data_IF_634298283645
#
_entry.id   IF_634298283645
#
_cell.length_a   1.000
_cell.length_b   1.000
_cell.length_c   1.000
_cell.angle_alpha   90.00
_cell.angle_beta   90.00
_cell.angle_gamma   90.00
#
_symmetry.space_group_name_H-M   'P 1'
#
loop_
_entity.id
_entity.type
_entity.pdbx_description
1 polymer ?
#
# COMPACT_ATOMS: atom_id res chain seq x y z
N UNK A 1 -4.16 -39.88 15.29
CA UNK A 1 -5.93 -38.83 15.00
C UNK A 1 -6.18 -38.16 15.96
N UNK A 2 -6.38 -38.35 17.31
CA UNK A 2 -6.17 -37.35 17.98
C UNK A 2 -5.24 -36.35 18.23
N UNK A 3 -4.54 -36.91 18.09
CA UNK A 3 -2.68 -36.09 17.90
C UNK A 3 -2.64 -34.78 17.43
N UNK A 4 -2.74 -35.18 16.08
CA UNK A 4 -3.34 -33.93 14.58
C UNK A 4 -4.15 -33.41 14.84
N UNK A 5 -5.26 -33.68 15.55
CA UNK A 5 -6.28 -32.69 15.48
C UNK A 5 -6.00 -31.59 16.31
N UNK A 6 -5.69 -32.37 17.57
CA UNK A 6 -4.88 -31.09 18.63
C UNK A 6 -4.48 -30.02 17.80
N UNK A 7 -2.80 -30.55 17.27
CA UNK A 7 -2.04 -29.86 16.60
C UNK A 7 -2.74 -29.00 15.51
N UNK A 8 -3.79 -28.99 14.73
CA UNK A 8 -4.19 -28.10 14.19
C UNK A 8 -4.48 -27.17 15.38
N UNK A 9 -5.71 -27.60 15.52
CA UNK A 9 -6.46 -26.68 16.12
C UNK A 9 -5.29 -25.84 17.08
N UNK A 10 -4.83 -26.36 17.67
CA UNK A 10 -3.34 -25.13 18.03
C UNK A 10 -2.68 -24.24 16.89
N UNK A 11 -2.44 -24.46 15.80
CA UNK A 11 -2.13 -23.94 14.85
C UNK A 11 -3.17 -22.53 14.54
N UNK A 12 -4.03 -23.00 14.74
CA UNK A 12 -5.67 -22.24 14.44
C UNK A 12 -6.04 -20.94 15.22
N UNK A 13 -5.35 -21.43 16.37
CA UNK A 13 -5.29 -20.54 17.81
C UNK A 13 -3.94 -19.36 17.52
N UNK A 14 -2.92 -19.80 17.40
CA UNK A 14 -2.26 -19.32 16.96
C UNK A 14 -2.04 -18.22 15.54
N UNK A 15 -2.44 -18.36 14.76
CA UNK A 15 -3.66 -17.44 13.54
C UNK A 15 -4.35 -16.61 13.96
N UNK A 16 -5.68 -17.11 15.08
CA UNK A 16 -6.28 -15.41 15.53
C UNK A 16 -5.44 -14.98 16.65
N UNK A 17 -4.65 -15.50 17.07
CA UNK A 17 -3.61 -14.99 18.32
C UNK A 17 -2.53 -13.49 17.54
N UNK A 18 -2.28 -14.19 16.34
CA UNK A 18 -0.93 -13.26 15.39
C UNK A 18 -2.07 -12.05 15.13
N UNK A 19 -3.34 -12.45 14.33
CA UNK A 19 -3.82 -11.54 14.03
C UNK A 19 -4.68 -10.39 14.97
N UNK A 20 -4.72 -10.59 16.18
CA UNK A 20 -5.47 -10.11 17.18
C UNK A 20 -6.81 -10.47 17.15
N UNK A 21 -7.24 -11.52 17.24
CA UNK A 21 -8.81 -11.17 17.59
C UNK A 21 -9.16 -12.32 18.82
N UNK A 22 -8.13 -12.29 19.70
CA UNK A 22 -8.63 -12.54 20.96
C UNK A 22 -8.28 -11.07 21.55
N UNK A 23 -8.63 -11.15 22.53
CA UNK A 23 -9.05 -9.75 23.47
C UNK A 23 -8.06 -9.60 24.83
N UNK A 24 -7.39 -10.63 24.92
CA UNK A 24 -6.52 -10.74 26.13
C UNK A 24 -4.77 -10.73 25.44
N UNK A 25 -3.64 -10.34 25.66
CA UNK A 25 -2.76 -10.44 24.98
C UNK A 25 -1.60 -11.77 25.38
N UNK A 26 -1.44 -12.75 25.52
CA UNK A 26 -0.74 -13.73 26.03
C UNK A 26 -0.75 -15.13 25.73
N UNK A 27 -0.04 -15.87 25.16
CA UNK A 27 0.08 -17.53 24.91
C UNK A 27 -0.79 -17.94 25.95
N UNK A 28 -1.74 -18.49 26.23
CA UNK A 28 -2.86 -19.13 26.80
C UNK A 28 -3.89 -19.69 26.43
N UNK A 29 -4.07 -21.25 26.68
CA UNK A 29 -4.99 -21.75 26.17
C UNK A 29 -6.21 -21.16 26.61
N UNK A 30 -7.01 -20.95 25.40
CA UNK A 30 -8.07 -19.82 24.90
C UNK A 30 -9.06 -20.65 25.18
N UNK A 31 -10.06 -20.62 26.22
CA UNK A 31 -11.54 -21.77 26.27
C UNK A 31 -12.36 -21.63 24.88
N UNK A 32 -12.80 -22.58 24.69
CA UNK A 32 -14.01 -22.81 23.43
C UNK A 32 -14.62 -22.10 22.76
N UNK A 33 -15.54 -21.08 23.81
CA UNK A 33 -16.14 -20.21 23.92
C UNK A 33 -15.15 -18.93 23.54
N UNK A 34 -14.25 -18.28 23.18
CA UNK A 34 -13.08 -17.67 23.13
C UNK A 34 -12.93 -17.81 21.98
N UNK A 35 -12.62 -19.10 21.57
CA UNK A 35 -12.09 -19.81 19.98
C UNK A 35 -13.14 -19.25 19.31
N UNK A 36 -14.64 -19.29 19.85
CA UNK A 36 -15.77 -19.35 18.73
C UNK A 36 -16.17 -18.07 18.41
N UNK A 37 -15.74 -17.45 19.72
CA UNK A 37 -15.98 -15.79 19.23
C UNK A 37 -15.03 -14.91 18.54
N UNK A 38 -13.34 -15.81 18.82
CA UNK A 38 -12.34 -14.96 17.67
C UNK A 38 -12.70 -15.21 16.00
N UNK A 39 -12.97 -16.50 16.09
CA UNK A 39 -14.04 -16.84 14.76
C UNK A 39 -15.26 -16.25 14.21
N UNK A 40 -15.76 -15.83 14.95
CA UNK A 40 -16.98 -15.44 14.38
C UNK A 40 -16.46 -13.69 13.71
N UNK A 41 -15.26 -13.40 14.53
CA UNK A 41 -15.15 -11.93 14.25
C UNK A 41 -14.45 -11.67 13.15
N UNK A 42 -13.19 -13.26 13.09
CA UNK A 42 -12.35 -13.41 11.61
C UNK A 42 -13.41 -14.03 10.17
N UNK A 43 -14.52 -14.43 10.70
CA UNK A 43 -15.32 -14.53 9.22
C UNK A 43 -16.31 -12.94 9.51
N UNK A 44 -16.61 -12.53 9.99
CA UNK A 44 -17.27 -11.09 10.00
C UNK A 44 -16.59 -9.87 9.08
N UNK A 45 -15.05 -9.97 9.41
CA UNK A 45 -13.98 -8.96 8.85
C UNK A 45 -13.78 -9.61 7.55
N UNK A 46 -13.69 -10.63 7.00
CA UNK A 46 -13.33 -11.48 5.96
C UNK A 46 -14.67 -11.77 4.93
N UNK A 47 -15.67 -11.21 5.77
CA UNK A 47 -17.29 -11.03 5.04
C UNK A 47 -17.50 -12.71 4.86
N UNK A 48 -17.64 -13.65 5.52
CA UNK A 48 -18.33 -15.28 5.62
C UNK A 48 -18.90 -15.39 6.58
N UNK A 49 -20.10 -16.35 6.19
CA UNK A 49 -21.08 -16.43 7.35
C UNK A 49 -20.71 -16.51 8.89
N UNK A 50 -20.82 -15.10 9.99
CA UNK A 50 -20.21 -15.22 11.17
C UNK A 50 -20.90 -16.85 12.12
N UNK A 51 -20.92 -18.11 11.77
CA UNK A 51 -20.97 -19.25 12.75
C UNK A 51 -20.44 -19.20 13.24
N UNK A 52 -18.75 -18.95 13.84
CA UNK A 52 -17.96 -19.54 14.75
C UNK A 52 -17.90 -20.92 14.53
N UNK A 53 -18.13 -21.21 13.52
CA UNK A 53 -17.52 -22.98 13.50
C UNK A 53 -16.44 -22.93 12.21
N UNK A 54 -15.24 -23.61 12.62
CA UNK A 54 -14.24 -23.88 11.51
C UNK A 54 -14.54 -24.77 10.66
N UNK A 55 -15.30 -23.84 9.07
CA UNK A 55 -15.66 -24.69 8.03
C UNK A 55 -14.62 -24.39 6.76
N UNK A 56 -14.98 -24.98 5.58
CA UNK A 56 -14.17 -25.10 4.89
C UNK A 56 -14.00 -23.73 4.00
N UNK A 57 -14.73 -22.88 4.05
CA UNK A 57 -14.57 -21.52 3.38
C UNK A 57 -13.76 -20.63 4.54
N UNK A 58 -13.80 -20.73 5.65
CA UNK A 58 -12.94 -19.83 6.84
C UNK A 58 -11.66 -20.79 6.98
N UNK A 59 -11.24 -21.94 6.53
CA UNK A 59 -9.96 -22.55 6.22
C UNK A 59 -9.20 -21.99 4.94
N UNK A 60 -9.76 -22.26 3.97
CA UNK A 60 -9.45 -21.74 2.62
C UNK A 60 -9.11 -19.84 2.87
N UNK A 61 -9.96 -19.35 3.53
CA UNK A 61 -9.53 -17.53 3.89
C UNK A 61 -8.20 -17.47 4.93
N UNK A 62 -8.39 -18.38 5.60
CA UNK A 62 -6.95 -18.29 6.73
C UNK A 62 -5.68 -18.56 5.64
N UNK A 63 -5.86 -19.38 5.13
CA UNK A 63 -4.47 -20.28 4.37
C UNK A 63 -4.02 -19.29 2.84
N UNK A 64 -5.22 -18.36 2.69
CA UNK A 64 -4.58 -16.89 1.76
C UNK A 64 -3.32 -16.14 1.98
N UNK A 65 -2.80 -15.58 1.20
CA UNK A 65 -1.61 -14.84 1.63
C UNK A 65 -1.99 -13.52 1.87
N UNK A 66 -1.56 -12.89 3.07
CA UNK A 66 -1.62 -11.95 3.26
C UNK A 66 -0.70 -10.50 4.44
N UNK A 67 -0.82 -9.51 4.32
CA UNK A 67 -0.13 -9.26 5.61
C UNK A 67 -0.07 -9.54 7.08
N UNK A 68 1.14 -9.37 7.56
CA UNK A 68 1.48 -10.19 9.08
C UNK A 68 0.60 -9.19 10.33
N UNK A 69 0.55 -8.22 9.81
CA UNK A 69 -0.12 -6.93 10.62
C UNK A 69 -1.32 -7.28 11.34
N UNK A 70 -2.05 -6.94 12.82
CA UNK A 70 -2.93 -7.11 13.56
C UNK A 70 -4.20 -6.63 12.88
N UNK A 71 -5.45 -7.36 12.59
CA UNK A 71 -6.30 -6.49 11.86
C UNK A 71 -7.41 -5.72 12.91
N UNK A 72 -6.58 -5.05 14.13
CA UNK A 72 -6.58 -4.30 15.22
C UNK A 72 -8.60 -4.44 15.74
N UNK A 73 -8.59 -5.72 15.65
CA UNK A 73 -10.40 -6.10 16.22
C UNK A 73 -10.67 -6.52 17.26
N UNK A 74 -9.65 -7.12 18.61
CA UNK A 74 -9.33 -7.40 20.17
C UNK A 74 -9.07 -6.28 20.68
N UNK A 75 -9.35 -5.09 19.71
CA UNK A 75 -9.86 -3.73 21.29
C UNK A 75 -11.19 -3.07 20.73
N UNK A 76 -12.53 -3.75 21.27
CA UNK A 76 -13.70 -3.36 21.41
C UNK A 76 -13.63 -2.01 22.26
N UNK A 77 -13.55 -0.73 21.64
CA UNK A 77 -14.67 0.54 21.59
C UNK A 77 -15.46 0.29 20.99
N UNK A 78 -16.52 1.11 21.53
CA UNK A 78 -17.92 0.65 21.21
C UNK A 78 -18.23 1.70 19.90
N UNK A 79 -19.02 1.18 19.55
CA UNK A 79 -19.42 1.62 17.83
C UNK A 79 -19.51 3.02 17.90
N UNK A 80 -19.45 4.10 18.25
CA UNK A 80 -19.72 5.71 17.69
C UNK A 80 -18.70 5.75 16.97
N UNK A 81 -19.19 6.08 15.73
CA UNK A 81 -19.26 7.06 14.33
C UNK A 81 -17.95 7.68 14.79
N UNK A 82 -16.59 7.40 15.01
CA UNK A 82 -15.45 7.90 15.23
C UNK A 82 -14.34 7.03 14.22
N UNK A 83 -14.19 7.59 12.79
CA UNK A 83 -13.15 7.78 11.51
C UNK A 83 -11.97 6.78 12.43
N UNK A 84 -11.34 5.96 11.33
CA UNK A 84 -10.72 5.47 11.87
C UNK A 84 -8.79 5.98 12.56
N UNK A 85 -8.77 6.84 12.76
CA UNK A 85 -7.82 8.12 12.14
C UNK A 85 -7.25 8.64 13.80
N UNK A 86 -7.64 7.69 14.62
CA UNK A 86 -7.10 9.10 16.47
C UNK A 86 -6.24 7.89 17.44
N UNK A 87 -6.58 6.74 17.69
CA UNK A 87 -6.73 6.09 19.00
C UNK A 87 -5.69 4.77 19.21
N UNK A 88 -4.76 4.36 18.10
CA UNK A 88 -4.17 3.28 18.19
C UNK A 88 -2.42 3.54 17.55
N UNK A 89 -2.71 4.11 16.44
CA UNK A 89 -1.36 4.47 15.60
C UNK A 89 -0.35 5.59 15.33
N UNK A 90 -1.49 6.66 16.08
CA UNK A 90 -0.44 8.05 15.49
C UNK A 90 -0.78 8.51 14.75
N UNK A 91 -0.32 9.56 13.96
CA UNK A 91 0.19 10.19 12.57
C UNK A 91 1.73 10.64 13.14
N UNK A 92 2.10 10.81 11.78
CA UNK A 92 3.20 11.62 12.14
C UNK A 92 2.93 13.09 12.30
N UNK A 93 3.57 13.30 12.98
CA UNK A 93 3.52 15.64 13.29
C UNK A 93 4.33 16.19 11.86
N UNK A 94 4.93 15.82 11.19
CA UNK A 94 5.36 16.43 10.20
C UNK A 94 4.92 15.82 9.07
N UNK A 95 4.83 16.40 7.76
CA UNK A 95 4.21 16.14 6.84
C UNK A 95 5.61 15.65 5.31
N UNK A 96 6.74 15.84 5.61
CA UNK A 96 7.93 15.46 4.78
C UNK A 96 8.38 14.24 6.01
N UNK A 97 8.49 13.26 5.11
CA UNK A 97 8.72 12.21 5.05
C UNK A 97 10.22 11.20 4.52
N UNK A 98 11.03 10.87 5.31
CA UNK A 98 12.04 10.28 4.71
C UNK A 98 12.15 8.79 4.56
N UNK A 99 11.66 8.59 3.64
CA UNK A 99 12.30 6.63 3.79
C UNK A 99 13.79 6.25 2.84
N UNK A 100 13.85 4.62 3.54
CA UNK A 100 14.85 3.97 3.02
C UNK A 100 14.90 3.09 2.69
N UNK A 101 15.30 2.28 1.25
CA UNK A 101 15.48 1.15 1.43
C UNK A 101 16.67 0.12 1.87
N UNK A 102 16.38 -0.60 2.88
CA UNK A 102 18.03 -0.89 3.51
C UNK A 102 18.52 -1.67 2.95
N UNK A 103 17.63 -3.17 2.75
CA UNK A 103 18.44 -4.52 1.50
C UNK A 103 17.18 -4.75 0.94
N UNK A 104 17.59 -5.99 -0.30
CA UNK A 104 16.52 -6.12 -1.36
C UNK A 104 16.96 -7.53 -1.39
N UNK A 105 15.59 -8.28 -2.34
CA UNK A 105 16.54 -9.66 -2.84
C UNK A 105 17.27 -9.51 -4.07
N UNK A 106 18.29 -10.27 -4.12
CA UNK A 106 19.58 -10.42 -4.92
C UNK A 106 18.89 -10.72 -6.53
N UNK A 107 18.06 -11.38 -6.50
CA UNK A 107 17.50 -11.28 -7.86
C UNK A 107 16.67 -10.71 -8.28
N UNK A 108 16.30 -9.44 -7.49
CA UNK A 108 15.67 -8.40 -8.28
C UNK A 108 16.97 -7.28 -8.54
N UNK A 109 16.54 -6.66 -9.44
CA UNK A 109 17.29 -5.66 -9.84
C UNK A 109 17.18 -4.16 -9.09
N UNK A 110 18.76 -3.15 -8.56
CA UNK A 110 18.43 -2.17 -7.90
C UNK A 110 17.17 -1.33 -8.20
N UNK A 111 17.49 -0.81 -9.57
CA UNK A 111 16.37 0.46 -10.01
C UNK A 111 15.19 0.01 -9.94
N UNK A 112 15.19 -1.06 -9.98
CA UNK A 112 13.28 -1.42 -10.82
C UNK A 112 12.84 -2.03 -8.75
N UNK A 113 13.72 -2.52 -8.24
CA UNK A 113 13.09 -1.94 -6.33
C UNK A 113 12.82 -0.61 -6.17
N UNK A 114 13.79 0.30 -6.71
CA UNK A 114 14.03 1.83 -6.05
C UNK A 114 12.74 2.02 -6.72
N UNK A 115 12.55 1.95 -8.15
CA UNK A 115 11.27 2.45 -8.88
C UNK A 115 10.33 2.08 -8.22
N UNK A 116 9.65 0.75 -8.22
CA UNK A 116 8.57 0.29 -7.34
C UNK A 116 8.27 0.69 -6.04
N UNK A 117 9.17 1.16 -5.19
CA UNK A 117 9.12 1.59 -3.60
C UNK A 117 8.68 2.97 -4.21
N UNK A 118 9.55 3.39 -4.65
CA UNK A 118 9.17 5.26 -5.35
C UNK A 118 7.49 5.67 -5.89
N UNK A 119 7.50 4.54 -6.40
CA UNK A 119 5.72 4.55 -7.18
C UNK A 119 4.92 4.17 -5.96
N UNK A 120 5.19 3.29 -4.79
CA UNK A 120 4.04 3.31 -3.82
C UNK A 120 4.40 3.95 -2.71
N UNK A 121 5.35 5.17 -2.17
CA UNK A 121 5.20 6.39 -1.67
C UNK A 121 4.21 7.65 -2.46
N UNK A 122 4.67 7.45 -4.03
CA UNK A 122 4.01 8.31 -4.93
C UNK A 122 2.71 8.32 -4.99
N UNK A 123 2.07 7.09 -4.86
CA UNK A 123 0.31 6.63 -4.54
C UNK A 123 -0.19 7.12 -3.61
N UNK A 124 0.69 7.55 -2.39
CA UNK A 124 -0.33 8.12 -1.78
C UNK A 124 0.47 9.19 -1.27
N UNK A 125 1.19 10.30 -1.50
CA UNK A 125 1.48 11.74 -1.96
C UNK A 125 0.49 12.10 -3.00
N UNK A 126 -0.07 11.25 -3.67
CA UNK A 126 -1.19 12.23 -5.15
C UNK A 126 -2.44 11.97 -4.68
N UNK A 127 -2.83 11.66 -3.38
CA UNK A 127 -4.23 11.72 -2.75
C UNK A 127 -3.86 12.18 -1.05
N UNK A 128 -2.81 12.38 -0.94
CA UNK A 128 -2.53 13.31 0.77
C UNK A 128 -1.58 14.85 0.40
N UNK A 129 -1.54 15.53 1.47
CA UNK A 129 -0.56 17.08 1.60
C UNK A 129 0.63 16.03 1.93
N UNK A 130 1.02 14.42 2.34
CA UNK A 130 2.50 14.06 2.66
C UNK A 130 3.86 14.66 1.35
N UNK A 131 4.86 14.30 2.13
CA UNK A 131 5.92 14.42 0.52
C UNK A 131 6.97 13.35 0.92
N UNK A 132 7.49 12.63 -0.01
CA UNK A 132 8.15 11.54 0.72
C UNK A 132 9.64 12.30 0.14
N UNK A 133 10.91 11.95 0.43
CA UNK A 133 11.95 11.58 0.02
C UNK A 133 13.14 10.69 0.07
N UNK A 134 13.69 10.08 -0.59
CA UNK A 134 14.29 8.82 -0.38
C UNK A 134 15.93 9.47 0.20
N UNK A 135 16.36 8.83 1.45
CA UNK A 135 17.43 9.08 2.21
C UNK A 135 18.25 7.95 1.37
N UNK A 136 19.83 8.39 0.92
CA UNK A 136 20.80 7.61 0.45
C UNK A 136 21.33 6.85 1.94
N UNK A 137 21.74 8.00 2.87
CA UNK A 137 22.67 7.62 4.17
C UNK A 137 22.01 8.31 5.06
N UNK A 138 22.12 8.04 6.75
CA UNK A 138 22.00 7.85 7.91
C UNK A 138 20.19 7.38 8.25
N UNK A 139 19.82 7.97 9.38
CA UNK A 139 18.50 7.69 9.41
C UNK A 139 17.55 8.04 9.03
N UNK A 140 16.44 7.31 8.52
CA UNK A 140 15.12 7.84 8.15
C UNK A 140 13.94 7.55 8.30
N UNK A 141 12.93 7.97 8.58
CA UNK A 141 11.45 8.04 9.10
C UNK A 141 10.83 6.74 9.06
N UNK A 142 10.83 6.25 7.79
CA UNK A 142 10.41 5.04 7.29
C UNK A 142 11.46 4.23 6.74
N UNK A 143 11.41 2.66 7.34
CA UNK A 143 12.60 1.82 6.82
C UNK A 143 11.84 0.44 6.13
N UNK A 144 12.64 0.15 5.03
CA UNK A 144 12.11 -1.24 4.21
C UNK A 144 13.22 -2.29 4.35
N UNK A 145 13.12 -3.29 4.83
CA UNK A 145 13.98 -4.31 5.29
C UNK A 145 13.18 -5.48 4.89
N UNK A 146 14.22 -6.73 4.03
CA UNK A 146 14.12 -8.08 3.51
C UNK A 146 14.68 -8.71 4.82
N UNK A 147 13.98 -9.61 5.71
CA UNK A 147 14.12 -10.72 7.18
C UNK A 147 13.88 -11.99 6.60
N UNK A 148 14.71 -13.09 6.81
CA UNK A 148 14.03 -14.41 7.03
C UNK A 148 13.56 -14.78 8.43
N UNK A 149 12.34 -15.66 8.50
CA UNK A 149 11.89 -16.04 9.54
C UNK A 149 11.63 -15.02 10.54
N UNK A 150 12.10 -15.59 11.69
CA UNK A 150 12.61 -14.80 13.31
C UNK A 150 13.71 -13.56 13.16
N UNK A 151 13.53 -12.35 13.31
CA UNK A 151 13.82 -11.14 12.81
C UNK A 151 14.07 -9.98 14.13
N UNK A 152 13.64 -10.80 15.43
CA UNK A 152 14.09 -9.88 16.72
C UNK A 152 13.05 -8.55 16.79
N UNK A 153 12.01 -8.73 16.27
CA UNK A 153 10.88 -7.64 16.51
C UNK A 153 9.64 -7.91 16.79
N UNK A 154 9.63 -9.63 17.29
CA UNK A 154 8.30 -9.91 17.96
C UNK A 154 8.34 -11.53 18.02
N UNK A 155 7.41 -12.25 18.86
CA UNK A 155 6.99 -13.72 19.11
C UNK A 155 6.57 -13.87 17.61
N UNK A 156 5.33 -12.79 17.45
CA UNK A 156 4.43 -12.99 16.33
C UNK A 156 4.84 -12.83 14.99
N UNK A 157 5.56 -12.17 14.78
CA UNK A 157 6.32 -11.27 13.93
C UNK A 157 7.30 -12.04 12.59
N UNK A 158 7.62 -13.54 13.22
CA UNK A 158 8.48 -14.14 12.58
C UNK A 158 7.85 -14.60 11.08
N UNK A 159 8.67 -14.57 9.76
CA UNK A 159 8.11 -15.03 8.90
C UNK A 159 8.32 -16.43 8.82
N UNK A 160 6.62 -17.13 7.70
CA UNK A 160 6.66 -17.92 7.79
C UNK A 160 7.36 -19.10 6.63
N UNK A 161 7.71 -18.19 5.48
CA UNK A 161 8.05 -19.07 4.79
C UNK A 161 7.35 -18.66 3.42
N UNK A 162 7.27 -19.37 2.61
CA UNK A 162 6.42 -18.60 1.00
C UNK A 162 5.10 -19.25 1.49
N UNK A 163 4.20 -18.26 1.16
CA UNK A 163 2.58 -18.20 1.69
C UNK A 163 2.73 -16.99 2.53
N UNK A 164 1.57 -17.42 3.20
CA UNK A 164 0.96 -16.77 4.56
C UNK A 164 1.34 -15.32 4.71
N UNK A 165 2.33 -14.67 5.67
CA UNK A 165 2.58 -13.44 6.33
C UNK A 165 3.21 -12.86 4.98
N UNK A 166 3.47 -12.11 3.85
CA UNK A 166 3.88 -11.43 2.67
C UNK A 166 4.51 -10.27 3.71
N UNK A 167 4.34 -9.67 4.55
CA UNK A 167 4.93 -8.73 5.07
C UNK A 167 4.23 -8.17 6.09
N UNK A 168 4.89 -7.50 6.95
CA UNK A 168 4.24 -6.52 8.33
C UNK A 168 5.12 -5.53 8.44
N UNK A 169 4.15 -3.91 8.82
CA UNK A 169 4.79 -2.87 9.24
C UNK A 169 4.53 -2.42 10.40
N UNK A 170 5.18 -1.67 11.05
CA UNK A 170 4.98 -0.84 11.94
C UNK A 170 4.40 0.19 12.31
N UNK A 171 3.32 1.10 12.92
CA UNK A 171 2.73 2.57 13.18
C UNK A 171 3.68 3.12 13.13
N UNK A 172 3.43 4.60 12.70
CA UNK A 172 4.63 5.60 12.66
C UNK A 172 5.25 6.11 13.65
N UNK A 173 4.95 5.41 14.96
CA UNK A 173 6.05 6.14 15.73
C UNK A 173 7.67 5.06 15.44
N UNK A 174 7.63 3.88 15.23
CA UNK A 174 8.55 2.82 14.29
C UNK A 174 8.71 3.23 13.24
N UNK A 175 8.00 3.28 12.43
CA UNK A 175 8.03 3.75 11.10
C UNK A 175 9.31 2.73 10.07
N UNK A 176 8.80 1.03 10.54
CA UNK A 176 9.71 -0.15 9.90
C UNK A 176 8.19 -0.65 9.41
N UNK A 177 8.60 -1.09 8.04
CA UNK A 177 7.99 -2.26 7.50
C UNK A 177 9.16 -3.41 6.45
N UNK A 178 8.45 -4.76 6.96
CA UNK A 178 9.57 -5.47 7.01
C UNK A 178 8.61 -6.44 5.61
N UNK A 179 9.75 -7.51 5.39
CA UNK A 179 9.11 -8.09 4.48
C UNK A 179 9.61 -9.47 4.26
N UNK A 180 8.83 -10.63 3.72
CA UNK A 180 9.53 -11.93 4.01
C UNK A 180 10.29 -12.32 2.82
N UNK A 181 11.46 -12.50 2.87
CA UNK A 181 12.47 -12.80 2.02
C UNK A 181 12.38 -14.14 1.63
N UNK A 182 12.13 -15.05 2.03
CA UNK A 182 11.43 -16.17 1.76
C UNK A 182 10.13 -16.08 0.56
N UNK A 183 9.78 -15.06 0.44
CA UNK A 183 8.75 -14.72 -0.73
C UNK A 183 9.64 -14.33 -2.33
N UNK A 184 8.99 -15.33 -3.30
CA UNK A 184 8.79 -15.01 -4.83
C UNK A 184 8.54 -13.75 -5.07
N UNK A 185 9.56 -12.75 -4.59
CA UNK A 185 9.20 -11.35 -5.21
C UNK A 185 9.08 -10.74 -6.98
N UNK A 186 8.05 -10.35 -7.12
CA UNK A 186 8.75 -9.85 -8.77
C UNK A 186 7.95 -8.46 -8.83
N UNK A 187 8.56 -7.74 -9.99
CA UNK A 187 8.40 -5.96 -10.23
C UNK A 187 7.33 -6.39 -11.46
N UNK A 188 6.74 -7.24 -11.77
CA UNK A 188 5.94 -7.15 -12.71
C UNK A 188 4.12 -8.27 -12.14
N UNK A 189 3.24 -7.80 -13.36
CA UNK A 189 2.05 -8.61 -13.00
C UNK A 189 2.04 -10.15 -13.42
N UNK A 190 3.08 -10.92 -13.24
CA UNK A 190 3.08 -11.91 -13.79
C UNK A 190 3.10 -13.09 -12.64
N UNK A 191 3.95 -14.14 -12.53
CA UNK A 191 4.57 -15.01 -11.68
C UNK A 191 5.14 -14.37 -10.31
N UNK A 192 4.50 -14.73 -9.64
CA UNK A 192 4.99 -14.40 -8.24
C UNK A 192 4.24 -13.24 -7.43
N UNK A 193 4.78 -12.89 -6.47
CA UNK A 193 3.93 -11.27 -5.55
C UNK A 193 4.60 -10.21 -6.02
N UNK A 194 3.79 -9.64 -6.48
CA UNK A 194 3.82 -8.13 -6.96
C UNK A 194 4.70 -7.18 -5.32
N UNK A 195 5.91 -7.31 -5.63
CA UNK A 195 6.15 -5.96 -4.55
C UNK A 195 6.10 -4.25 -4.43
N UNK A 196 5.66 -4.04 -5.39
CA UNK A 196 4.87 -2.61 -5.57
C UNK A 196 3.55 -2.64 -4.81
N UNK A 197 2.48 -3.18 -4.79
CA UNK A 197 1.53 -3.51 -4.23
C UNK A 197 1.64 -4.38 -2.85
N UNK A 198 2.26 -4.80 -2.59
CA UNK A 198 2.62 -5.31 -0.83
C UNK A 198 3.53 -4.36 -0.46
N UNK A 199 4.64 -3.50 -0.96
CA UNK A 199 5.08 -2.26 -0.76
C UNK A 199 4.12 -1.37 -0.33
N UNK A 200 3.23 -0.89 -0.96
CA UNK A 200 2.16 0.14 -1.49
C UNK A 200 1.10 -0.11 0.05
N UNK A 201 0.95 -1.36 0.52
CA UNK A 201 0.16 -1.81 1.75
C UNK A 201 0.81 -1.56 2.28
N UNK A 202 1.80 -2.00 2.93
CA UNK A 202 2.90 -1.80 4.44
C UNK A 202 3.27 -0.27 4.26
N UNK A 203 3.04 0.40 3.62
CA UNK A 203 3.56 1.89 3.41
C UNK A 203 2.47 2.52 4.05
N UNK A 204 1.03 2.38 3.52
CA UNK A 204 0.03 2.48 4.49
C UNK A 204 0.06 2.29 6.03
N UNK A 205 0.38 1.27 5.90
CA UNK A 205 0.58 1.07 7.83
C UNK A 205 1.67 2.11 7.96
N UNK A 206 2.85 2.33 7.92
CA UNK A 206 3.77 3.15 8.22
C UNK A 206 3.06 4.59 8.33
N UNK A 207 2.43 5.01 7.88
CA UNK A 207 1.43 6.29 7.44
C UNK A 207 0.41 6.00 8.73
N UNK A 208 0.34 5.08 9.03
CA UNK A 208 -0.83 5.14 10.27
C UNK A 208 -2.42 4.66 10.04
N UNK A 209 -2.17 4.07 8.43
CA UNK A 209 -3.20 2.95 8.14
C UNK A 209 -3.92 1.83 8.98
N UNK A 210 -4.83 1.61 9.41
CA UNK A 210 -4.93 0.20 9.81
C UNK A 210 -5.68 -0.77 8.93
N UNK A 211 -5.58 -2.36 8.81
CA UNK A 211 -6.48 -2.68 7.68
C UNK A 211 -7.90 -2.04 7.37
N UNK A 212 -8.87 -2.46 5.86
CA UNK A 212 -9.88 -1.81 5.73
C UNK A 212 -10.69 -3.04 5.45
N UNK A 213 -11.78 -3.69 5.88
CA UNK A 213 -12.73 -4.52 5.86
C UNK A 213 -13.16 -4.59 3.86
N UNK A 214 -12.91 -3.59 3.39
CA UNK A 214 -13.38 -3.38 2.17
C UNK A 214 -12.52 -4.24 1.41
N UNK A 215 -13.06 -5.19 0.61
CA UNK A 215 -12.16 -6.26 0.09
C UNK A 215 -11.89 -5.63 -1.13
N UNK A 216 -11.41 -4.38 -1.43
CA UNK A 216 -11.43 -3.99 -3.10
C UNK A 216 -10.30 -2.72 -2.76
N UNK A 217 -10.17 -2.30 -1.38
CA UNK A 217 -9.10 -1.38 -0.85
C UNK A 217 -8.04 -2.20 -1.20
N UNK A 218 -6.49 -1.35 -1.21
CA UNK A 218 -5.13 -1.47 -0.92
C UNK A 218 -5.33 -2.23 0.38
N UNK A 219 -5.62 -1.11 1.62
CA UNK A 219 -4.90 -1.77 2.79
C UNK A 219 -6.36 -3.08 3.24
N UNK A 220 -6.93 -3.26 2.36
CA UNK A 220 -7.50 -5.08 2.86
C UNK A 220 -6.50 -5.62 3.32
N UNK A 221 -6.41 -7.13 4.11
CA UNK A 221 -5.39 -8.00 4.66
C UNK A 221 -4.97 -8.88 3.96
N UNK A 222 -5.87 -9.20 3.05
CA UNK A 222 -5.51 -10.12 2.12
C UNK A 222 -4.48 -9.60 0.50
N UNK A 223 -3.53 -10.55 0.45
CA UNK A 223 -3.20 -10.06 -1.03
C UNK A 223 -3.92 -9.76 -2.42
N UNK A 224 -4.10 -8.85 -2.63
CA UNK A 224 -4.52 -8.92 -3.84
C UNK A 224 -3.70 -8.64 -5.52
N UNK A 225 -4.06 -9.59 -6.30
CA UNK A 225 -2.54 -9.58 -7.80
C UNK A 225 -2.85 -7.79 -8.24
N UNK A 226 -2.30 -7.07 -8.89
CA UNK A 226 -2.14 -5.99 -9.22
C UNK A 226 -3.07 -6.53 -10.58
N UNK A 227 -4.23 -5.60 -10.64
CA UNK A 227 -5.39 -5.39 -11.82
C UNK A 227 -5.28 -4.65 -12.94
N UNK A 228 -6.04 -4.24 -13.82
CA UNK A 228 -6.17 -3.25 -14.31
C UNK A 228 -7.14 -2.02 -13.91
N UNK A 229 -7.47 -1.98 -12.88
CA UNK A 229 -7.97 -0.82 -11.93
C UNK A 229 -7.94 -0.09 -11.17
N UNK A 230 -8.00 0.91 -10.37
CA UNK A 230 -7.39 1.79 -9.22
C UNK A 230 -6.86 1.06 -8.72
N UNK A 231 -5.38 1.39 -7.85
CA UNK A 231 -5.08 0.68 -7.21
C UNK A 231 -5.24 1.65 -5.73
N UNK A 232 -5.73 2.08 -5.26
CA UNK A 232 -6.28 3.17 -4.41
C UNK A 232 -7.80 2.87 -4.36
N UNK A 233 -8.59 2.35 -3.59
CA UNK A 233 -10.08 2.41 -3.51
C UNK A 233 -10.19 4.02 -2.79
N UNK A 234 -11.68 4.29 -2.62
CA UNK A 234 -12.05 5.43 -1.95
C UNK A 234 -11.80 5.62 -0.72
N UNK A 235 -12.01 4.06 0.08
CA UNK A 235 -12.01 3.85 1.61
C UNK A 235 -10.61 3.81 1.75
N UNK A 236 -9.45 4.04 1.42
CA UNK A 236 -8.08 4.40 1.22
C UNK A 236 -7.33 5.67 1.24
N UNK A 237 -8.73 6.47 0.44
CA UNK A 237 -7.93 7.74 0.19
C UNK A 237 -8.65 8.23 1.03
N UNK A 238 -9.95 8.38 1.49
CA UNK A 238 -11.00 8.88 2.82
C UNK A 238 -9.80 8.86 4.19
N UNK A 239 -9.60 7.66 4.08
CA UNK A 239 -8.52 7.43 5.38
C UNK A 239 -7.15 8.10 5.68
N UNK A 240 -6.67 7.79 4.32
CA UNK A 240 -4.82 8.58 4.73
C UNK A 240 -5.80 10.66 4.22
N UNK A 241 -6.87 10.87 3.86
CA UNK A 241 -6.86 12.03 4.29
C UNK A 241 -7.79 12.46 5.61
N UNK A 242 -8.14 11.76 6.30
CA UNK A 242 -8.56 12.06 7.32
C UNK A 242 -7.27 12.04 8.64
N UNK A 243 -6.10 11.72 8.18
CA UNK A 243 -5.23 11.53 8.94
C UNK A 243 -4.05 13.00 8.52
N UNK A 244 -4.30 13.04 7.13
CA UNK A 244 -3.40 14.30 6.26
C UNK A 244 -4.03 15.13 5.76
N UNK A 245 -5.47 14.76 5.45
CA UNK A 245 -5.74 16.26 4.11
C UNK A 245 -5.54 15.79 2.93
N UNK A 246 -6.49 16.77 2.19
CA UNK A 246 -6.14 16.69 0.71
C UNK A 246 -4.68 17.13 0.25
N UNK A 247 -4.35 16.75 -0.81
CA UNK A 247 -3.27 17.36 -1.56
C UNK A 247 -3.29 18.89 -1.64
N UNK A 248 -1.99 19.19 -1.06
CA UNK A 248 -1.77 20.87 -1.25
C UNK A 248 -1.63 21.52 -2.01
N UNK A 249 -1.29 20.97 -3.53
CA UNK A 249 -1.75 21.61 -5.21
C UNK A 249 -2.20 20.56 -5.70
N UNK A 250 -3.74 20.91 -6.48
CA UNK A 250 -4.14 20.26 -7.67
C UNK A 250 -5.06 19.49 -6.72
N UNK A 251 -6.10 18.59 -7.89
CA UNK A 251 -6.96 17.57 -7.25
C UNK A 251 -5.99 16.16 -7.31
N UNK A 252 -6.50 15.37 -6.31
CA UNK A 252 -6.00 13.94 -5.85
C UNK A 252 -6.18 13.12 -7.41
N UNK A 253 -5.05 12.55 -7.39
CA UNK A 253 -4.24 11.72 -8.31
C UNK A 253 -4.82 10.62 -8.04
N UNK A 254 -5.69 9.53 -9.04
CA UNK A 254 -5.60 8.11 -8.92
C UNK A 254 -4.67 7.53 -10.12
N UNK A 255 -4.14 6.86 -9.99
CA UNK A 255 -3.10 5.96 -11.17
C UNK A 255 -3.77 4.70 -10.90
N UNK A 256 -4.41 4.26 -12.40
CA UNK A 256 -4.51 2.80 -12.67
C UNK A 256 -3.65 1.95 -12.51
N UNK A 257 -3.76 0.91 -12.00
CA UNK A 257 -3.00 -0.52 -11.60
C UNK A 257 -1.99 -0.84 -13.04
N UNK A 258 -2.89 -0.80 -14.35
CA UNK A 258 -1.94 -0.95 -15.34
C UNK A 258 -0.92 -0.09 -15.29
N UNK A 259 -0.16 1.30 -14.79
CA UNK A 259 0.89 1.91 -15.05
C UNK A 259 2.17 1.08 -14.34
N UNK A 260 1.40 0.12 -13.44
CA UNK A 260 2.89 -0.33 -12.26
C UNK A 260 3.09 -1.97 -12.77
N UNK A 261 2.58 -2.20 -14.17
CA UNK A 261 3.04 -3.48 -14.45
C UNK A 261 4.20 -4.01 -15.02
N UNK A 262 5.11 -3.05 -15.20
CA UNK A 262 6.21 -3.04 -16.02
C UNK A 262 7.22 -2.60 -14.98
N UNK A 263 8.33 -2.33 -13.91
CA UNK A 263 9.31 -1.53 -13.45
C UNK A 263 10.64 -1.96 -14.03
N UNK A 264 10.70 -3.27 -14.87
CA UNK A 264 11.87 -3.48 -15.56
C UNK A 264 11.93 -2.69 -17.18
N UNK A 265 10.95 -2.37 -17.94
CA UNK A 265 10.98 -2.02 -18.93
C UNK A 265 10.80 -0.15 -19.24
N UNK A 266 11.24 0.35 -17.67
CA UNK A 266 11.68 1.80 -17.65
C UNK A 266 12.95 1.93 -17.67
N UNK A 267 13.88 1.19 -18.51
CA UNK A 267 15.09 0.99 -18.53
C UNK A 267 15.45 0.99 -19.56
N UNK A 268 14.40 0.90 -20.77
CA UNK A 268 14.91 1.37 -21.90
C UNK A 268 15.01 2.72 -23.02
N UNK A 269 14.33 3.61 -22.24
CA UNK A 269 13.99 4.80 -22.52
C UNK A 269 15.14 5.82 -22.14
N UNK A 270 16.02 5.14 -20.69
CA UNK A 270 16.70 5.96 -20.18
C UNK A 270 18.54 5.73 -20.89
N UNK A 271 18.84 4.90 -21.97
CA UNK A 271 19.88 4.57 -22.17
C UNK A 271 20.23 5.15 -23.62
N UNK A 272 19.22 5.18 -24.09
CA UNK A 272 19.07 6.33 -25.37
C UNK A 272 19.11 7.53 -25.16
N UNK A 273 19.23 8.64 -24.61
CA UNK A 273 19.79 10.16 -24.82
C UNK A 273 20.20 10.56 -23.84
N UNK A 274 21.57 11.17 -23.60
CA UNK A 274 21.97 11.95 -23.02
C UNK A 274 21.83 12.97 -21.41
N UNK A 275 22.94 13.10 -20.79
CA UNK A 275 22.65 13.29 -19.41
C UNK A 275 22.49 15.17 -19.36
N UNK A 276 21.10 15.46 -19.19
CA UNK A 276 20.68 16.81 -18.30
C UNK A 276 19.39 16.51 -17.98
N UNK A 277 19.28 16.06 -17.09
CA UNK A 277 18.23 16.34 -16.16
C UNK A 277 16.66 16.97 -16.79
N UNK A 278 15.99 15.68 -16.67
CA UNK A 278 14.91 15.72 -17.04
C UNK A 278 14.39 14.69 -16.07
N UNK A 279 13.27 15.65 -15.25
CA UNK A 279 12.53 15.20 -14.40
C UNK A 279 11.49 14.27 -15.40
N UNK A 280 10.42 13.40 -14.20
CA UNK A 280 9.57 12.81 -14.88
C UNK A 280 8.19 13.50 -15.42
N UNK A 281 8.81 14.74 -15.77
CA UNK A 281 8.17 15.40 -17.22
C UNK A 281 7.58 14.38 -18.86
N UNK A 282 8.60 13.64 -18.81
CA UNK A 282 8.78 13.17 -19.90
C UNK A 282 8.01 12.05 -20.23
N UNK A 283 7.10 11.17 -18.74
CA UNK A 283 6.15 10.03 -19.46
C UNK A 283 4.79 10.57 -19.34
N UNK A 284 4.49 12.05 -18.98
CA UNK A 284 2.97 12.75 -19.40
C UNK A 284 3.33 12.93 -21.09
N UNK A 285 3.76 13.09 -21.88
CA UNK A 285 3.86 13.23 -23.34
C UNK A 285 3.98 12.00 -24.16
N UNK A 286 4.12 11.03 -23.25
CA UNK A 286 3.43 9.62 -24.75
C UNK A 286 1.76 9.72 -24.25
N UNK A 287 1.05 10.24 -24.20
CA UNK A 287 -0.78 9.97 -24.00
C UNK A 287 -0.49 10.75 -25.52
N UNK A 288 -1.92 10.28 -25.71
CA UNK A 288 -2.38 10.55 -27.10
C UNK A 288 -3.49 11.05 -26.13
N UNK A 289 -4.26 12.46 -26.67
CA UNK A 289 -5.30 13.00 -26.47
C UNK A 289 -6.74 13.64 -27.13
N UNK A 290 -7.98 13.03 -27.23
CA UNK A 290 -9.19 13.11 -27.58
C UNK A 290 -9.53 14.43 -28.70
N UNK A 291 -9.14 15.67 -27.56
CA UNK A 291 -9.45 17.24 -27.91
C UNK A 291 -8.33 17.78 -27.22
N UNK A 292 -8.00 18.77 -28.22
CA UNK A 292 -7.29 20.27 -27.49
C UNK A 292 -8.26 21.19 -27.30
N UNK A 293 -8.93 22.25 -26.53
CA UNK A 293 -9.82 23.31 -27.03
C UNK A 293 -8.76 24.78 -25.86
N UNK A 294 -8.94 25.64 -26.98
CA UNK A 294 -8.23 26.78 -26.19
C UNK A 294 -9.88 28.33 -26.93
N UNK A 295 -9.81 28.26 -25.22
CA UNK A 295 -11.08 29.50 -24.81
C UNK A 295 -10.18 30.89 -24.85
N UNK A 296 -9.96 31.65 -26.09
CA UNK A 296 -9.39 32.73 -25.45
C UNK A 296 -7.68 32.62 -25.08
N UNK A 297 -7.32 33.91 -24.66
CA UNK A 297 -5.87 33.95 -23.48
C UNK A 297 -5.83 33.34 -22.39
N UNK A 298 -6.42 31.95 -21.93
CA UNK A 298 -6.42 31.20 -21.36
C UNK A 298 -5.56 30.09 -21.07
N UNK A 299 -5.81 29.29 -20.40
CA UNK A 299 -5.19 28.09 -19.81
C UNK A 299 -5.62 26.77 -20.74
N UNK A 300 -4.82 25.75 -21.60
CA UNK A 300 -5.32 25.10 -22.52
C UNK A 300 -5.69 23.92 -21.82
N UNK A 301 -6.74 23.30 -21.74
CA UNK A 301 -7.73 22.43 -21.58
C UNK A 301 -7.64 21.22 -22.57
N UNK A 302 -7.35 20.27 -21.73
CA UNK A 302 -6.84 18.72 -22.56
C UNK A 302 -7.56 18.03 -22.02
N UNK A 303 -8.30 17.22 -22.76
CA UNK A 303 -9.19 15.88 -21.90
C UNK A 303 -8.62 14.40 -23.10
N UNK A 304 -8.81 13.41 -22.30
CA UNK A 304 -7.84 12.10 -22.36
C UNK A 304 -9.10 10.96 -22.12
N UNK A 305 -9.39 10.28 -23.15
CA UNK A 305 -10.44 9.22 -22.52
C UNK A 305 -11.47 9.43 -22.06
N UNK A 306 -11.97 10.63 -22.78
CA UNK A 306 -13.77 11.61 -22.51
C UNK A 306 -13.67 11.93 -21.42
N UNK A 307 -12.48 12.17 -20.00
CA UNK A 307 -12.70 12.83 -18.72
C UNK A 307 -11.68 13.73 -18.60
N UNK A 308 -11.44 14.74 -18.48
CA UNK A 308 -10.45 16.05 -17.93
C UNK A 308 -9.19 15.23 -17.57
N UNK A 309 -8.28 16.00 -18.13
CA UNK A 309 -6.77 15.45 -17.97
C UNK A 309 -5.57 16.28 -17.13
N UNK A 310 -6.00 17.63 -17.82
CA UNK A 310 -4.95 18.38 -17.05
C UNK A 310 -5.23 20.02 -17.41
N UNK A 311 -4.60 21.32 -16.65
CA UNK A 311 -4.30 22.40 -17.45
C UNK A 311 -3.11 22.71 -17.63
N UNK A 312 -2.75 22.88 -18.74
CA UNK A 312 -1.42 23.54 -18.63
C UNK A 312 -1.07 25.21 -18.30
N UNK A 313 -0.43 25.45 -17.94
CA UNK A 313 -0.04 27.11 -17.67
C UNK A 313 0.51 26.94 -19.29
N UNK A 314 0.19 28.39 -19.77
CA UNK A 314 0.50 28.62 -21.04
C UNK A 314 1.44 30.05 -21.11
N UNK A 315 2.78 29.66 -21.92
CA UNK A 315 3.68 30.73 -22.03
C UNK A 315 3.33 31.97 -23.10
N UNK A 316 2.25 32.71 -23.31
CA UNK A 316 2.27 34.01 -24.01
C UNK A 316 1.00 34.16 -25.29
N UNK A 317 0.41 35.23 -25.48
CA UNK A 317 -0.69 35.85 -26.61
C UNK A 317 0.07 35.72 -27.53
N UNK A 318 -0.76 35.63 -28.63
CA UNK A 318 0.05 35.91 -30.17
C UNK A 318 -1.14 36.95 -30.04
N UNK A 319 -0.48 38.18 -30.77
CA UNK A 319 -1.67 39.73 -31.23
C UNK A 319 -1.34 39.20 -32.69
N UNK A 320 -1.92 39.15 -33.43
CA UNK A 320 -1.63 39.11 -34.94
C UNK A 320 -1.72 40.14 -35.43
N UNK A 321 -1.57 41.33 -34.82
CA UNK A 321 -1.37 42.60 -35.23
C UNK A 321 -0.05 43.58 -35.09
N UNK A 322 1.08 43.00 -34.16
CA UNK A 322 2.04 43.05 -33.83
C UNK A 322 3.50 42.06 -34.25
N UNK A 323 4.00 41.64 -34.95
CA UNK A 323 4.56 40.71 -35.11
C UNK A 323 5.93 40.59 -33.76
N UNK A 324 5.70 40.77 -32.78
CA UNK A 324 6.78 40.52 -31.84
C UNK A 324 6.04 39.57 -30.34
N UNK A 325 7.19 38.54 -29.65
CA UNK A 325 6.53 38.10 -28.73
C UNK A 325 6.96 38.90 -27.85
N UNK A 326 6.07 38.80 -26.16
CA UNK A 326 6.38 39.55 -25.30
C UNK A 326 6.24 38.41 -24.37
N UNK A 327 7.69 38.26 -23.74
CA UNK A 327 8.18 37.38 -22.60
C UNK A 327 7.63 37.77 -21.96
#
# INVERSE_FOLDING_TARGET
MCSELHLFHFFLQLFLEKYGYFRERGAGTHSPAEFSKALRDFQRVTHLPASGVLDAPTLHQMALPRCGTDDGHGRTVPARRHWRSAQHGGRWPKRQLTYRVVNRPPYLPQHGVRLAVRAAFQLWSNVSSLLFWEAHEGPADIRLTFFHGDHNDGLNNAFDGPGGALAHAFLPRRGEAHFDSAERWSLHSGKGRNLFIVVAHEVGHTLGLQHSPVKSALMSPYYKKLSKDFVLSWDDILAIQSLYGKPSKGSAIQLPGKVFTHFQDWNTDLYSRDRRQRSLSTYYCHTFFDAITSGGCGPLQVVATGKWATQLAWMGCWDANSEQVLF
#
